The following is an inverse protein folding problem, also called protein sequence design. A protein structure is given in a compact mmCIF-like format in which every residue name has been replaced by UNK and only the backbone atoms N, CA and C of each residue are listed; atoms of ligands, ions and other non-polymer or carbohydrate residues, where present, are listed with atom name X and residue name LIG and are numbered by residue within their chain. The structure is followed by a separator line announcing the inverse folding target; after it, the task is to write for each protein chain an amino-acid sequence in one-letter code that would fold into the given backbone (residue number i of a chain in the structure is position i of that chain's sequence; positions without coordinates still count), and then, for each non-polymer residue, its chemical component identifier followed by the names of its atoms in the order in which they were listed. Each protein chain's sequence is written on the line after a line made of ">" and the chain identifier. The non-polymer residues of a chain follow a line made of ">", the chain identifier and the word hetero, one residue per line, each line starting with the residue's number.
data_IF_571844528633
#
_entry.id   IF_571844528633
#
_cell.length_a   1.000
_cell.length_b   1.000
_cell.length_c   1.000
_cell.angle_alpha   90.00
_cell.angle_beta   90.00
_cell.angle_gamma   90.00
#
_symmetry.space_group_name_H-M   'P 1'
#
loop_
_entity.id
_entity.type
_entity.pdbx_description
1 polymer ?
#
# COMPACT_ATOMS: atom_id res chain seq x y z
N UNK A 1 -27.39 15.61 22.23
CA UNK A 1 -27.94 14.07 21.81
C UNK A 1 -28.15 13.63 20.84
N UNK A 2 -26.90 12.68 20.63
CA UNK A 2 -26.73 11.47 19.27
C UNK A 2 -26.54 11.88 18.26
N UNK A 3 -27.20 13.41 17.52
CA UNK A 3 -27.19 13.96 16.12
C UNK A 3 -26.13 14.23 15.40
N UNK A 4 -25.26 14.56 15.64
CA UNK A 4 -24.64 14.77 14.59
C UNK A 4 -22.79 14.10 14.36
N UNK A 5 -22.58 12.88 15.47
CA UNK A 5 -21.13 12.45 15.55
C UNK A 5 -21.41 11.28 14.58
N UNK A 6 -22.29 10.98 13.65
CA UNK A 6 -22.49 10.09 12.19
C UNK A 6 -21.65 11.12 10.75
N UNK A 7 -21.76 12.17 10.91
CA UNK A 7 -21.71 12.64 9.48
C UNK A 7 -20.20 12.84 9.10
N UNK A 8 -19.30 12.36 9.80
CA UNK A 8 -17.71 12.26 9.30
C UNK A 8 -17.06 10.83 9.32
N UNK A 9 -17.62 9.68 8.08
CA UNK A 9 -16.76 8.58 7.77
C UNK A 9 -17.08 8.87 6.19
N UNK A 10 -16.53 9.86 5.33
CA UNK A 10 -15.56 9.75 3.77
C UNK A 10 -14.71 9.01 3.80
N UNK A 11 -14.78 7.71 3.93
CA UNK A 11 -13.67 6.76 3.90
C UNK A 11 -12.42 7.51 3.50
N UNK A 12 -11.66 7.41 5.21
CA UNK A 12 -10.12 8.35 4.72
C UNK A 12 -9.58 7.15 3.31
N UNK A 13 -9.52 7.82 2.41
CA UNK A 13 -8.64 7.56 1.23
C UNK A 13 -7.40 7.71 1.81
N UNK A 14 -6.38 6.73 2.37
CA UNK A 14 -4.79 6.76 2.52
C UNK A 14 -4.70 7.66 1.70
N UNK A 15 -3.08 8.01 1.17
CA UNK A 15 -2.65 9.21 0.79
C UNK A 15 -2.07 8.07 -0.40
N UNK A 16 -2.02 8.09 -2.00
CA UNK A 16 -0.87 7.13 -2.95
C UNK A 16 0.44 6.83 -2.13
N UNK A 17 0.68 5.34 -2.70
CA UNK A 17 1.79 4.91 -1.85
C UNK A 17 2.47 4.79 -3.45
N UNK A 18 3.21 6.23 -3.61
CA UNK A 18 4.04 6.71 -4.44
C UNK A 18 5.40 5.95 -4.56
N UNK A 19 6.22 6.23 -2.86
CA UNK A 19 7.21 5.11 -2.73
C UNK A 19 7.43 4.08 -2.91
N UNK A 20 6.04 3.38 -2.51
CA UNK A 20 6.52 1.72 -2.98
C UNK A 20 5.97 1.72 -4.51
N UNK A 21 5.61 2.08 -5.30
CA UNK A 21 5.31 2.17 -6.62
C UNK A 21 6.82 2.76 -7.38
N UNK A 22 7.67 3.85 -6.96
CA UNK A 22 9.18 3.44 -7.42
C UNK A 22 9.78 2.73 -7.16
N UNK A 23 10.01 2.37 -5.82
CA UNK A 23 10.60 1.04 -5.52
C UNK A 23 10.14 0.08 -6.49
N UNK A 24 9.25 -0.12 -6.51
CA UNK A 24 8.74 -1.02 -7.45
C UNK A 24 9.61 -1.22 -9.19
N UNK A 25 9.14 0.19 -9.77
CA UNK A 25 9.79 0.57 -10.70
C UNK A 25 11.27 0.34 -10.84
N UNK A 26 11.76 0.69 -9.92
CA UNK A 26 13.61 0.98 -9.68
C UNK A 26 14.27 -0.74 -10.28
N UNK A 27 13.32 -2.02 -9.40
CA UNK A 27 13.20 -2.85 -10.30
C UNK A 27 12.94 -3.63 -10.96
N UNK A 28 12.21 -2.65 -12.61
CA UNK A 28 11.70 -3.46 -13.17
C UNK A 28 10.89 -4.38 -13.00
N UNK A 29 9.91 -4.12 -12.25
CA UNK A 29 8.72 -5.06 -11.77
C UNK A 29 6.94 -4.48 -12.03
N UNK A 30 6.44 -5.28 -12.55
CA UNK A 30 5.29 -5.01 -12.70
C UNK A 30 4.57 -4.99 -11.59
N UNK A 31 3.24 -5.05 -11.35
CA UNK A 31 2.29 -5.15 -10.19
C UNK A 31 2.23 -6.22 -10.29
N UNK A 32 1.60 -6.94 -11.11
CA UNK A 32 1.77 -8.52 -11.29
C UNK A 32 2.34 -9.69 -10.48
N UNK A 33 3.71 -9.05 -11.00
CA UNK A 33 5.29 -9.90 -10.82
C UNK A 33 4.99 -9.56 -9.12
N UNK A 34 5.11 -8.26 -8.84
CA UNK A 34 5.39 -7.95 -7.25
C UNK A 34 4.00 -8.85 -6.55
N UNK A 35 3.08 -8.85 -6.92
CA UNK A 35 1.89 -9.48 -6.68
C UNK A 35 1.87 -11.07 -6.28
N UNK A 36 2.50 -11.81 -7.69
CA UNK A 36 2.89 -12.88 -7.38
C UNK A 36 3.97 -13.44 -6.46
N UNK A 37 4.97 -12.30 -6.05
CA UNK A 37 5.75 -12.59 -5.54
C UNK A 37 5.94 -12.56 -3.50
N UNK A 38 4.56 -11.45 -3.33
CA UNK A 38 4.36 -11.47 -2.15
C UNK A 38 2.90 -12.21 -1.66
N UNK A 39 2.33 -12.87 -2.61
CA UNK A 39 1.42 -13.93 -2.86
C UNK A 39 -0.24 -13.48 -2.67
N UNK A 40 -0.38 -12.03 -3.25
CA UNK A 40 -1.60 -11.28 -3.29
C UNK A 40 -1.97 -11.05 -4.72
N UNK A 41 -3.43 -10.73 -4.84
CA UNK A 41 -3.54 -10.10 -6.54
C UNK A 41 -2.99 -9.00 -7.27
N UNK A 42 -2.64 -8.95 -8.23
CA UNK A 42 -2.12 -7.91 -9.38
C UNK A 42 -3.04 -6.62 -8.54
N UNK A 43 -4.58 -6.71 -8.65
CA UNK A 43 -5.51 -5.81 -7.88
C UNK A 43 -5.34 -4.91 -6.11
N UNK A 44 -4.52 -6.07 -5.47
CA UNK A 44 -4.14 -5.84 -4.07
C UNK A 44 -3.04 -4.76 -3.95
N UNK A 45 -2.17 -5.06 -5.24
CA UNK A 45 -0.73 -4.18 -5.08
C UNK A 45 -1.48 -2.61 -5.67
N UNK A 46 -1.94 -2.79 -6.63
CA UNK A 46 -2.73 -1.64 -7.36
C UNK A 46 -3.72 -0.99 -6.08
N UNK A 47 -4.67 -1.17 -5.41
CA UNK A 47 -5.00 -0.65 -4.43
C UNK A 47 -4.38 -0.03 -3.03
N UNK A 48 -2.97 -0.60 -3.27
CA UNK A 48 -1.85 0.10 -1.65
C UNK A 48 -1.20 1.05 -2.57
N UNK A 49 -0.97 0.70 -3.56
CA UNK A 49 -0.20 1.99 -4.56
C UNK A 49 -1.05 3.29 -4.75
N UNK A 50 -2.52 3.07 -4.54
CA UNK A 50 -3.53 3.95 -4.92
C UNK A 50 -3.80 4.23 -3.98
N UNK A 51 -3.66 4.13 -2.44
CA UNK A 51 -4.21 4.53 -1.41
C UNK A 51 -5.60 3.83 -0.55
N UNK A 52 -6.20 2.77 -1.74
CA UNK A 52 -7.23 2.17 -2.24
C UNK A 52 -7.37 1.34 -0.75
N UNK A 53 -6.38 0.65 -0.13
CA UNK A 53 -6.13 -0.50 0.65
C UNK A 53 -5.04 -0.16 1.38
N UNK A 54 -5.56 -0.41 3.22
CA UNK A 54 -4.34 -0.26 3.95
C UNK A 54 -3.61 -1.60 4.58
N UNK A 55 -3.02 -2.19 4.13
CA UNK A 55 -2.19 -3.77 3.94
C UNK A 55 -2.39 -3.69 5.24
N UNK A 56 -2.32 -5.38 5.43
CA UNK A 56 -1.91 -5.84 6.74
C UNK A 56 0.12 -5.34 6.88
N UNK A 57 0.29 -5.36 7.85
CA UNK A 57 1.75 -5.51 8.55
C UNK A 57 2.44 -6.72 7.88
N UNK A 58 2.10 -8.15 7.90
CA UNK A 58 2.88 -8.92 6.88
C UNK A 58 2.79 -8.77 6.02
N UNK A 59 2.14 -7.95 4.81
CA UNK A 59 1.79 -7.96 3.73
C UNK A 59 2.96 -6.56 2.93
N UNK A 60 2.78 -5.84 4.26
CA UNK A 60 4.13 -4.17 4.62
C UNK A 60 5.56 -5.73 3.73
N UNK A 61 6.06 -5.93 5.13
CA UNK A 61 6.85 -6.61 5.73
C UNK A 61 6.95 -7.59 4.26
N UNK A 62 6.92 -8.36 4.40
CA UNK A 62 6.66 -8.85 2.47
C UNK A 62 7.24 -8.33 1.38
N UNK A 63 6.26 -6.72 0.93
CA UNK A 63 6.23 -6.15 0.47
C UNK A 63 8.08 -5.39 0.28
N UNK A 64 8.48 -5.07 1.65
CA UNK A 64 9.43 -4.56 1.81
C UNK A 64 10.77 -5.54 1.71
N UNK A 65 10.34 -6.51 1.70
CA UNK A 65 11.78 -8.33 2.00
C UNK A 65 11.55 -8.07 0.25
N UNK A 66 10.61 -7.84 -0.70
CA UNK A 66 10.83 -8.56 -2.31
C UNK A 66 11.36 -6.98 -2.80
N UNK A 67 10.67 -5.98 -2.15
CA UNK A 67 11.67 -4.45 -2.82
C UNK A 67 12.97 -4.03 -1.94
N UNK A 68 13.85 -5.12 -1.35
CA UNK A 68 14.96 -4.56 -0.70
C UNK A 68 14.94 -3.06 -0.07
N UNK A 69 13.54 -2.94 0.81
CA UNK A 69 12.98 -1.17 1.65
C UNK A 69 12.55 -1.91 2.52
N UNK A 70 12.84 -0.49 3.65
CA UNK A 70 12.30 -0.41 4.85
C UNK A 70 10.65 -0.35 5.05
N UNK A 71 10.00 -0.10 6.27
CA UNK A 71 8.97 0.08 6.14
C UNK A 71 8.69 1.92 6.35
N UNK A 72 9.90 2.30 6.95
CA UNK A 72 9.91 3.83 6.81
C UNK A 72 10.42 4.04 5.24
N UNK A 73 10.62 3.90 4.89
CA UNK A 73 10.83 4.36 3.20
C UNK A 73 9.61 3.80 2.30
N UNK A 74 8.74 3.10 2.81
CA UNK A 74 7.89 2.32 2.48
C UNK A 74 5.95 3.02 2.27
N UNK A 75 6.33 3.31 3.42
CA UNK A 75 4.83 3.28 4.17
C UNK A 75 4.46 4.69 5.36
N UNK A 76 5.59 5.32 5.71
CA UNK A 76 5.49 6.59 6.33
C UNK A 76 5.63 7.70 5.94
N UNK A 77 5.08 8.51 6.21
CA UNK A 77 5.09 10.27 5.42
C UNK A 77 6.33 10.52 6.59
N UNK A 78 7.34 11.36 6.05
CA UNK A 78 8.23 12.08 6.44
C UNK A 78 7.61 13.07 7.92
#
# INVERSE_FOLDING_TARGET
>A
MYGLFYILDRGDKVAKNLKMKAARAALDLSQKELAEAVGVTRQTVNAIENGDYNPTIHLCIAICKRLGKTLDQLFWEE
#
